data_IF_414483209667
#
_entry.id   IF_414483209667
#
_cell.length_a   1.000
_cell.length_b   1.000
_cell.length_c   1.000
_cell.angle_alpha   90.00
_cell.angle_beta   90.00
_cell.angle_gamma   90.00
#
_symmetry.space_group_name_H-M   'P 1'
#
loop_
_entity.id
_entity.type
_entity.pdbx_description
1 polymer ?
#
# COMPACT_ATOMS: atom_id res chain seq x y z
N UNK A 1 3.96 -1.38 12.25
CA UNK A 1 4.96 -0.08 12.75
C UNK A 1 4.32 0.81 14.33
N UNK A 2 4.96 0.16 15.38
CA UNK A 2 5.01 0.79 16.24
C UNK A 2 4.45 2.32 16.70
N UNK A 3 5.45 3.09 15.63
CA UNK A 3 4.90 4.25 15.05
C UNK A 3 4.05 5.35 14.60
N UNK A 4 2.96 4.11 14.23
CA UNK A 4 1.82 4.53 13.70
C UNK A 4 1.32 4.73 12.19
N UNK A 5 2.89 4.80 11.39
CA UNK A 5 3.20 4.92 10.18
C UNK A 5 2.52 4.00 9.19
N UNK A 6 2.00 4.33 8.32
CA UNK A 6 0.96 3.30 7.50
C UNK A 6 1.19 3.73 5.74
N UNK A 7 1.14 2.39 5.19
CA UNK A 7 1.26 2.62 3.64
C UNK A 7 -0.77 2.33 3.19
N UNK A 8 -0.63 2.45 2.43
CA UNK A 8 -1.23 2.58 1.35
C UNK A 8 -1.34 1.43 -0.07
N UNK A 9 -1.47 0.66 -0.85
CA UNK A 9 -1.21 -0.20 -1.77
C UNK A 9 -2.55 -0.95 -2.32
N UNK A 10 -1.92 -1.05 -3.92
CA UNK A 10 -3.21 -2.50 -4.19
C UNK A 10 -2.58 -3.28 -4.94
N UNK A 11 -2.73 -4.08 -5.05
CA UNK A 11 -2.55 -5.42 -6.16
C UNK A 11 -3.53 -6.57 -6.59
N UNK A 12 -3.27 -6.73 -8.07
CA UNK A 12 -3.63 -7.39 -9.03
C UNK A 12 -2.92 -9.14 -8.63
N UNK A 13 -2.08 -9.01 -8.43
CA UNK A 13 -1.26 -10.36 -7.79
C UNK A 13 -1.30 -11.03 -6.83
N UNK A 14 -1.05 -11.89 -6.14
CA UNK A 14 -1.14 -12.25 -5.19
C UNK A 14 -1.09 -11.60 -4.36
N UNK A 15 -1.45 -11.68 -2.77
CA UNK A 15 -1.39 -10.70 -1.92
C UNK A 15 0.67 -11.07 -1.33
N UNK A 16 0.39 -12.24 -1.00
CA UNK A 16 1.67 -12.97 -0.33
C UNK A 16 2.80 -12.44 -1.08
N UNK A 17 2.88 -11.85 -2.29
CA UNK A 17 3.52 -11.90 -3.57
C UNK A 17 4.34 -10.50 -3.35
N UNK A 18 3.51 -9.68 -2.97
CA UNK A 18 3.20 -7.92 -2.81
C UNK A 18 4.13 -7.89 -1.05
N UNK A 19 3.62 -8.85 -0.42
CA UNK A 19 4.12 -8.50 0.95
C UNK A 19 5.61 -9.19 1.12
N UNK A 20 6.15 -10.15 0.56
CA UNK A 20 7.37 -10.09 0.34
C UNK A 20 8.17 -9.23 -0.51
N UNK A 21 7.95 -8.57 -1.61
CA UNK A 21 8.37 -7.33 -2.01
C UNK A 21 8.40 -6.32 -1.08
N UNK A 22 7.62 -6.20 0.00
CA UNK A 22 7.76 -5.26 1.01
C UNK A 22 9.07 -5.52 2.32
N UNK A 23 8.58 -6.85 2.75
CA UNK A 23 9.49 -7.69 3.92
C UNK A 23 10.15 -8.47 2.88
N UNK A 24 11.61 -8.14 2.07
CA UNK A 24 11.98 -9.36 1.67
C UNK A 24 13.60 -10.39 2.87
N UNK A 25 13.51 -11.08 2.28
CA UNK A 25 14.28 -12.46 3.28
C UNK A 25 15.32 -12.17 3.88
N UNK A 26 15.68 -10.98 3.08
CA UNK A 26 17.01 -10.39 2.81
C UNK A 26 17.59 -9.73 4.23
N UNK A 27 16.42 -9.00 4.52
CA UNK A 27 16.42 -7.91 5.45
C UNK A 27 16.89 -8.40 6.67
N UNK A 28 16.73 -9.69 7.12
CA UNK A 28 16.67 -10.28 8.58
C UNK A 28 18.02 -10.50 7.93
N UNK A 29 18.49 -11.08 7.39
CA UNK A 29 19.93 -11.45 6.76
C UNK A 29 21.59 -10.60 6.93
N UNK A 30 21.06 -9.08 7.32
CA UNK A 30 21.48 -7.84 7.26
C UNK A 30 22.27 -7.62 5.58
N UNK A 31 21.76 -8.14 5.25
CA UNK A 31 22.40 -7.91 3.45
C UNK A 31 21.64 -6.28 3.06
N UNK A 32 23.19 -5.94 2.30
CA UNK A 32 22.34 -4.26 1.60
C UNK A 32 21.70 -4.52 0.29
N UNK A 33 21.32 -4.45 -0.11
CA UNK A 33 20.65 -4.42 -1.84
C UNK A 33 19.47 -3.33 -1.46
N UNK A 34 19.08 -2.96 -2.80
CA UNK A 34 18.66 -1.78 -3.29
C UNK A 34 17.22 -2.35 -2.38
N UNK A 35 16.96 -0.63 -1.87
CA UNK A 35 15.27 -0.65 -1.13
C UNK A 35 14.22 -0.05 -2.39
N UNK A 36 13.73 -1.23 -2.66
CA UNK A 36 12.64 -1.24 -3.77
C UNK A 36 10.78 -0.69 -3.82
N UNK A 37 11.16 -0.46 -2.00
CA UNK A 37 9.72 0.18 -1.62
C UNK A 37 9.53 1.20 -0.38
N UNK A 38 8.64 1.88 -0.36
CA UNK A 38 8.89 3.17 0.96
C UNK A 38 8.72 2.05 2.50
N UNK A 39 7.76 1.19 2.12
CA UNK A 39 7.85 0.55 3.54
C UNK A 39 9.54 -0.26 3.61
N UNK A 40 9.86 -0.78 3.19
CA UNK A 40 11.02 -1.13 3.45
C UNK A 40 12.28 -0.06 3.46
N UNK A 41 11.78 0.91 2.43
CA UNK A 41 12.80 2.23 3.52
C UNK A 41 12.52 2.67 4.88
N UNK A 42 11.39 2.96 5.12
CA UNK A 42 11.08 3.18 6.21
C UNK A 42 11.48 2.06 7.60
N UNK A 43 11.37 0.16 7.35
CA UNK A 43 11.23 -0.32 8.18
C UNK A 43 13.16 -0.03 8.39
N UNK A 44 14.18 0.11 7.50
CA UNK A 44 15.56 0.02 7.60
C UNK A 44 15.77 1.81 8.51
N UNK A 45 15.42 2.84 7.80
CA UNK A 45 15.22 4.07 8.23
C UNK A 45 15.22 3.79 10.29
N UNK A 46 13.87 3.18 10.95
CA UNK A 46 13.29 3.05 11.94
C UNK A 46 14.56 2.06 12.92
N UNK A 47 14.48 1.09 11.75
CA UNK A 47 15.21 -0.58 12.75
C UNK A 47 13.64 -0.93 13.34
N UNK A 48 12.28 -1.01 13.18
CA UNK A 48 11.64 -1.67 13.49
C UNK A 48 11.22 -2.64 12.53
N UNK A 49 10.69 -3.50 13.97
CA UNK A 49 10.40 -4.69 13.43
C UNK A 49 8.51 -5.28 12.69
N UNK A 50 7.89 -5.61 12.04
CA UNK A 50 6.72 -5.96 12.20
C UNK A 50 6.58 -7.63 11.70
N UNK A 51 5.15 -7.88 12.04
CA UNK A 51 5.00 -9.38 11.96
C UNK A 51 4.13 -8.82 10.56
N UNK A 52 3.88 -9.81 8.96
CA UNK A 52 3.73 -9.76 8.01
C UNK A 52 1.55 -9.84 8.64
N UNK A 53 1.26 -10.85 9.45
CA UNK A 53 0.11 -11.62 10.10
C UNK A 53 -0.68 -10.56 10.38
N UNK A 54 0.21 -9.75 11.03
CA UNK A 54 -0.77 -8.72 12.26
C UNK A 54 -0.51 -7.55 11.12
N UNK A 55 0.23 -7.23 10.50
CA UNK A 55 0.22 -5.79 9.95
C UNK A 55 -0.04 -5.46 8.43
N UNK A 56 -0.47 -6.12 8.01
CA UNK A 56 -0.89 -6.31 6.54
C UNK A 56 -2.67 -6.72 6.64
N UNK A 57 -3.36 -5.79 6.30
CA UNK A 57 -4.76 -5.64 6.73
C UNK A 57 -5.61 -5.55 4.89
N UNK A 58 -6.29 -6.55 4.41
CA UNK A 58 -6.96 -6.48 3.23
C UNK A 58 -8.18 -5.48 3.95
N UNK A 59 -8.42 -4.30 3.21
CA UNK A 59 -8.80 -3.36 3.05
C UNK A 59 -10.44 -3.20 2.12
N UNK A 60 -10.23 -3.92 0.79
CA UNK A 60 -11.36 -4.30 0.20
C UNK A 60 -10.52 -5.34 -0.97
N UNK A 61 -11.68 -6.21 -1.13
CA UNK A 61 -11.39 -7.29 -2.56
C UNK A 61 -12.15 -6.84 -3.64
N UNK A 62 -11.71 -7.44 -4.56
CA UNK A 62 -12.72 -6.90 -5.72
C UNK A 62 -13.62 -8.65 -5.59
N UNK A 63 -14.78 -8.45 -6.36
CA UNK A 63 -15.50 -9.76 -6.38
C UNK A 63 -14.36 -10.38 -7.81
N UNK A 64 -14.40 -11.81 -7.85
CA UNK A 64 -13.88 -12.49 -9.40
C UNK A 64 -15.34 -12.61 -9.86
N UNK A 65 -16.39 -12.62 -9.95
CA UNK A 65 -17.40 -11.94 -11.36
C UNK A 65 -17.14 -10.97 -12.31
N UNK A 66 -16.09 -9.84 -11.50
CA UNK A 66 -15.81 -8.52 -12.24
C UNK A 66 -14.80 -9.03 -13.64
N UNK A 67 -15.16 -8.29 -14.72
CA UNK A 67 -13.93 -8.35 -15.95
C UNK A 67 -12.48 -7.98 -15.22
N UNK A 68 -11.35 -7.92 -15.65
CA UNK A 68 -10.05 -7.73 -15.66
C UNK A 68 -9.64 -6.21 -15.13
N UNK A 69 -10.15 -5.48 -16.64
CA UNK A 69 -10.59 -4.06 -16.53
C UNK A 69 -11.31 -3.63 -15.54
N UNK A 70 -12.08 -4.02 -15.14
CA UNK A 70 -13.08 -3.62 -14.55
C UNK A 70 -12.40 -3.39 -12.88
N UNK A 71 -12.13 -4.55 -12.51
CA UNK A 71 -11.69 -5.12 -11.20
C UNK A 71 -10.11 -4.19 -11.60
N UNK A 72 -9.45 -3.66 -12.10
CA UNK A 72 -8.42 -2.95 -12.17
C UNK A 72 -9.08 -1.48 -11.76
N UNK A 73 -9.79 -0.99 -12.54
CA UNK A 73 -10.22 0.84 -12.09
C UNK A 73 -10.91 0.25 -11.21
N UNK A 74 -11.84 -0.59 -10.05
CA UNK A 74 -12.32 -0.93 -8.49
C UNK A 74 -11.38 -0.90 -7.99
N UNK A 75 -10.00 -1.66 -7.62
CA UNK A 75 -8.67 -1.11 -7.06
C UNK A 75 -8.16 -0.24 -6.91
N UNK A 76 -8.21 0.35 -8.05
CA UNK A 76 -7.71 1.83 -8.14
C UNK A 76 -8.50 2.97 -7.78
N UNK A 77 -10.18 2.81 -7.40
CA UNK A 77 -10.65 3.57 -6.56
C UNK A 77 -10.82 3.39 -5.45
N UNK A 78 -10.28 2.33 -4.95
CA UNK A 78 -10.20 1.91 -3.48
C UNK A 78 -9.19 2.23 -2.73
N UNK A 79 -8.03 2.13 -3.77
CA UNK A 79 -6.45 2.53 -3.28
C UNK A 79 -7.16 3.89 -2.83
N UNK A 80 -7.26 4.82 -3.99
CA UNK A 80 -7.27 6.26 -3.98
C UNK A 80 -8.56 6.60 -3.07
N UNK A 81 -9.35 6.15 -2.57
CA UNK A 81 -10.32 6.46 -1.65
C UNK A 81 -9.64 5.90 0.05
N UNK A 82 -9.07 5.35 0.13
CA UNK A 82 -8.33 5.10 1.18
C UNK A 82 -6.80 5.71 1.41
N UNK A 83 -6.22 5.81 0.82
CA UNK A 83 -5.13 7.12 0.71
C UNK A 83 -5.83 8.30 1.12
N UNK A 84 -7.30 8.98 0.34
CA UNK A 84 -7.50 9.95 0.96
C UNK A 84 -8.17 9.78 2.52
N UNK A 85 -9.18 9.06 3.15
CA UNK A 85 -9.33 8.89 4.10
C UNK A 85 -8.33 8.32 5.29
N UNK A 86 -7.53 7.52 5.27
CA UNK A 86 -6.49 7.00 5.95
C UNK A 86 -4.90 8.44 6.33
N UNK A 87 -4.81 8.93 5.05
CA UNK A 87 -3.51 9.80 5.12
C UNK A 87 -2.79 9.14 5.19
N UNK A 88 -2.15 8.37 5.07
CA UNK A 88 -0.70 7.31 4.95
C UNK A 88 -0.24 7.85 5.11
N UNK A 89 1.18 7.95 5.97
CA UNK A 89 2.84 8.69 5.68
C UNK A 89 3.53 8.12 5.12
N UNK A 90 3.60 6.52 4.88
CA UNK A 90 4.88 6.08 3.63
C UNK A 90 4.08 5.71 2.11
N UNK A 91 3.51 6.94 2.08
CA UNK A 91 2.48 6.86 0.52
C UNK A 91 3.16 7.70 0.11
N UNK A 92 4.71 7.55 -0.99
CA UNK A 92 5.47 8.36 -1.80
C UNK A 92 4.61 8.28 -3.32
N UNK A 93 3.26 7.81 -3.01
CA UNK A 93 2.24 8.42 -4.07
C UNK A 93 1.58 9.77 -3.84
N UNK A 94 1.78 10.31 -2.56
CA UNK A 94 1.32 11.89 -2.57
C UNK A 94 2.30 12.70 -3.04
N UNK A 95 4.12 12.23 -3.80
CA UNK A 95 4.75 12.80 -4.78
C UNK A 95 3.73 13.18 -6.05
N UNK A 96 3.20 11.91 -6.58
CA UNK A 96 3.02 11.71 -8.08
C UNK A 96 1.95 11.38 -8.47
N UNK A 97 0.86 11.58 -7.58
CA UNK A 97 -0.70 11.16 -7.77
C UNK A 97 -1.27 12.73 -7.62
N UNK A 98 -1.22 13.09 -9.08
CA UNK A 98 -2.51 14.62 -9.13
C UNK A 98 -3.81 14.20 -8.57
N UNK A 99 -4.44 14.58 -7.25
CA UNK A 99 -5.59 14.78 -6.98
C UNK A 99 -6.82 14.78 -8.20
N UNK A 100 -7.64 13.64 -8.38
CA UNK A 100 -8.44 13.95 -9.65
C UNK A 100 -9.66 15.19 -9.58
N UNK A 101 -9.32 15.69 -10.30
CA UNK A 101 -10.43 17.05 -10.63
C UNK A 101 -11.29 16.99 -10.62
N UNK A 102 -12.26 16.01 -9.46
CA UNK A 102 -13.78 15.64 -9.68
C UNK A 102 -14.51 16.79 -9.39
N UNK A 103 -15.40 16.84 -9.95
CA UNK A 103 -16.11 18.09 -9.00
C UNK A 103 -17.52 17.34 -8.30
N UNK A 104 -17.13 16.69 -6.98
CA UNK A 104 -17.61 16.73 -6.18
C UNK A 104 -18.54 16.87 -5.46
N UNK A 105 -19.98 16.81 -5.97
CA UNK A 105 -21.20 17.50 -5.04
C UNK A 105 -20.25 17.98 -3.15
N UNK A 106 -20.34 18.82 -3.28
CA UNK A 106 -20.25 19.37 -1.33
C UNK A 106 -21.38 18.89 -0.86
N UNK A 107 -21.33 18.26 0.59
CA UNK A 107 -22.38 17.77 0.67
C UNK A 107 -23.50 19.21 1.49
N UNK A 108 -24.60 19.55 1.07
CA UNK A 108 -25.31 19.87 1.89
C UNK A 108 -25.50 19.92 3.15
#
# INVERSE_FOLDING_TARGET
>A
CSCGAGYVGRTSRHLSKRIREHLPAWLSKGEVKSMKSAILAHLVDTGHSVDPSETFLVIYKVPPKYTKPLGQRLLAAAEATAIRLKKPVLCAQKNLVQAPRLAWPTAA
#
